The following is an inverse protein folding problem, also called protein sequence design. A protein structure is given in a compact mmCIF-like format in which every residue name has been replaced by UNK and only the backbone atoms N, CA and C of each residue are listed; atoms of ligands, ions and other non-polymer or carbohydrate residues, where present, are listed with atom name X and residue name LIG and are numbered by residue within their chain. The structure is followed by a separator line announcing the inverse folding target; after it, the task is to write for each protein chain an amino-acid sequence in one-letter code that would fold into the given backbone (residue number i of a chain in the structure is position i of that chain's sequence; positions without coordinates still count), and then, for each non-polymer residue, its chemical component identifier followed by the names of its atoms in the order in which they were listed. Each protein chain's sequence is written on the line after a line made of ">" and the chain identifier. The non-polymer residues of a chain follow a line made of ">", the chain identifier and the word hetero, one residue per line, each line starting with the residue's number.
data_IF_540675573381
#
_entry.id   IF_540675573381
#
_cell.length_a   1.000
_cell.length_b   1.000
_cell.length_c   1.000
_cell.angle_alpha   90.00
_cell.angle_beta   90.00
_cell.angle_gamma   90.00
#
_symmetry.space_group_name_H-M   'P 1'
#
loop_
_entity.id
_entity.type
_entity.pdbx_description
1 polymer ?
#
# COMPACT_ATOMS: atom_id res chain seq x y z
N UNK A 1 -25.06 -28.52 4.53
CA UNK A 1 -24.14 -28.84 2.99
C UNK A 1 -24.78 -28.37 2.01
N UNK A 2 -26.14 -28.16 2.21
CA UNK A 2 -26.89 -26.87 0.73
C UNK A 2 -26.21 -25.61 0.90
N UNK A 3 -25.89 -24.98 2.33
CA UNK A 3 -25.13 -23.27 2.00
C UNK A 3 -23.86 -23.50 1.26
N UNK A 4 -23.22 -24.66 1.02
CA UNK A 4 -21.81 -24.65 0.87
C UNK A 4 -21.93 -24.52 -0.77
N UNK A 5 -23.20 -24.81 -1.02
CA UNK A 5 -23.62 -25.26 -2.74
C UNK A 5 -23.96 -23.74 -2.80
N UNK A 6 -24.48 -23.36 -2.43
CA UNK A 6 -25.54 -22.25 -2.76
C UNK A 6 -23.95 -21.05 -2.69
N UNK A 7 -23.64 -21.45 -1.95
CA UNK A 7 -22.17 -19.85 -1.76
C UNK A 7 -21.09 -20.17 -3.05
N UNK A 8 -21.06 -21.25 -2.98
CA UNK A 8 -20.16 -21.89 -4.32
C UNK A 8 -20.58 -21.14 -5.69
N UNK A 9 -22.01 -21.64 -5.89
CA UNK A 9 -22.94 -20.98 -7.19
C UNK A 9 -23.14 -19.47 -7.48
N UNK A 10 -23.35 -19.03 -6.23
CA UNK A 10 -23.22 -17.56 -5.80
C UNK A 10 -21.93 -17.26 -5.91
N UNK A 11 -20.76 -17.21 -5.52
CA UNK A 11 -19.21 -16.94 -5.99
C UNK A 11 -19.02 -17.09 -7.50
N UNK A 12 -18.97 -17.83 -7.89
CA UNK A 12 -18.65 -18.81 -9.00
C UNK A 12 -19.74 -18.45 -10.03
N UNK A 13 -20.98 -18.99 -9.71
CA UNK A 13 -21.90 -19.00 -10.92
C UNK A 13 -22.59 -17.55 -11.39
N UNK A 14 -22.16 -16.58 -10.61
CA UNK A 14 -23.07 -15.17 -11.40
C UNK A 14 -21.70 -14.52 -11.58
N UNK A 15 -20.23 -14.87 -11.87
CA UNK A 15 -19.77 -14.83 -12.91
C UNK A 15 -19.87 -15.01 -13.94
N UNK A 16 -20.11 -16.51 -14.17
CA UNK A 16 -20.73 -16.80 -15.68
C UNK A 16 -21.97 -16.04 -15.62
N UNK A 17 -23.12 -16.10 -15.24
CA UNK A 17 -24.05 -15.25 -15.45
C UNK A 17 -23.98 -14.08 -16.50
N UNK A 18 -23.05 -13.10 -15.27
CA UNK A 18 -22.61 -11.53 -15.73
C UNK A 18 -21.48 -11.67 -16.74
N UNK A 19 -21.02 -12.94 -17.60
CA UNK A 19 -20.24 -13.11 -18.81
C UNK A 19 -21.07 -13.07 -20.09
N UNK A 20 -21.94 -13.97 -19.68
CA UNK A 20 -23.23 -14.34 -20.59
C UNK A 20 -24.14 -12.76 -20.91
N UNK A 21 -24.45 -11.98 -19.91
CA UNK A 21 -25.04 -10.67 -19.82
C UNK A 21 -24.41 -9.76 -20.96
N UNK A 22 -22.77 -9.64 -20.57
CA UNK A 22 -22.16 -8.75 -21.47
C UNK A 22 -21.65 -9.67 -22.79
N UNK A 23 -22.47 -10.74 -22.98
CA UNK A 23 -22.26 -11.30 -24.21
C UNK A 23 -20.91 -11.81 -24.44
N UNK A 24 -19.78 -11.92 -24.01
CA UNK A 24 -18.42 -12.34 -23.57
C UNK A 24 -18.65 -13.78 -22.32
N UNK A 25 -18.83 -14.54 -23.34
CA UNK A 25 -18.53 -15.95 -21.90
C UNK A 25 -16.78 -16.49 -22.20
N UNK A 26 -16.22 -15.91 -23.17
CA UNK A 26 -15.00 -17.02 -23.31
C UNK A 26 -14.19 -16.94 -22.43
N UNK A 27 -13.80 -16.13 -21.88
CA UNK A 27 -12.54 -15.32 -20.75
C UNK A 27 -13.14 -16.00 -19.47
N UNK A 28 -14.04 -17.05 -19.59
CA UNK A 28 -14.66 -17.68 -18.13
C UNK A 28 -14.28 -19.10 -18.57
N UNK A 29 -14.14 -19.83 -19.73
CA UNK A 29 -13.78 -20.89 -20.48
C UNK A 29 -11.98 -20.74 -20.39
N UNK A 30 -11.70 -19.88 -20.82
CA UNK A 30 -9.74 -19.91 -20.91
C UNK A 30 -9.02 -19.63 -20.53
N UNK A 31 -9.80 -18.40 -19.09
CA UNK A 31 -8.30 -17.73 -18.96
C UNK A 31 -8.82 -18.02 -17.22
N UNK A 32 -10.38 -18.56 -16.63
CA UNK A 32 -10.96 -18.57 -15.36
C UNK A 32 -9.95 -20.03 -14.44
N UNK A 33 -10.09 -21.36 -15.07
CA UNK A 33 -8.77 -22.17 -14.33
C UNK A 33 -7.63 -21.60 -13.95
N UNK A 34 -6.48 -20.97 -15.00
CA UNK A 34 -5.78 -20.28 -14.64
C UNK A 34 -5.71 -19.53 -13.84
N UNK A 35 -6.70 -18.50 -13.74
CA UNK A 35 -7.05 -17.16 -12.64
C UNK A 35 -7.03 -18.08 -11.07
N UNK A 36 -7.95 -19.14 -11.33
CA UNK A 36 -8.14 -20.06 -9.49
C UNK A 36 -6.75 -20.84 -9.48
N UNK A 37 -5.67 -21.05 -10.18
CA UNK A 37 -4.60 -21.52 -9.87
C UNK A 37 -3.76 -20.80 -9.02
N UNK A 38 -4.09 -19.78 -9.91
CA UNK A 38 -2.91 -18.54 -9.28
C UNK A 38 -3.27 -17.60 -8.48
N UNK A 39 -5.08 -17.64 -8.18
CA UNK A 39 -5.62 -16.56 -6.98
C UNK A 39 -5.08 -16.85 -5.77
N UNK A 40 -4.49 -17.71 -5.09
CA UNK A 40 -3.80 -18.10 -3.74
C UNK A 40 -2.41 -17.17 -3.81
N UNK A 41 -1.66 -17.66 -4.71
CA UNK A 41 -0.45 -16.56 -4.70
C UNK A 41 -0.96 -14.96 -4.92
N UNK A 42 -1.87 -14.61 -6.14
CA UNK A 42 -2.19 -13.39 -6.18
C UNK A 42 -2.55 -12.66 -4.09
N UNK A 43 -2.88 -13.18 -2.99
CA UNK A 43 -3.74 -13.23 -2.37
C UNK A 43 -2.76 -12.90 -1.45
N UNK A 44 -1.69 -13.59 -1.50
CA UNK A 44 -0.43 -13.97 -0.38
C UNK A 44 0.57 -12.48 -0.56
N UNK A 45 0.72 -12.83 -1.83
CA UNK A 45 1.97 -11.55 -2.24
C UNK A 45 1.06 -10.04 -2.07
N UNK A 46 0.28 -10.22 -3.17
CA UNK A 46 -0.51 -8.61 -3.26
C UNK A 46 -0.06 -8.26 -1.09
N UNK A 47 -1.06 -8.95 -0.17
CA UNK A 47 -1.34 -8.64 0.75
C UNK A 47 -0.03 -8.44 1.41
N UNK A 48 0.89 -9.03 1.43
CA UNK A 48 2.31 -8.67 1.92
C UNK A 48 3.26 -7.72 1.11
N UNK A 49 3.08 -7.49 0.29
CA UNK A 49 3.47 -6.27 -0.67
C UNK A 49 2.61 -4.84 -0.18
N UNK A 50 1.34 -5.02 -0.48
CA UNK A 50 0.57 -3.35 0.09
C UNK A 50 1.51 -3.35 1.55
N UNK A 51 1.77 -4.72 2.63
CA UNK A 51 1.78 -3.70 4.11
C UNK A 51 3.16 -3.59 3.95
N UNK A 52 4.05 -4.09 3.03
CA UNK A 52 5.38 -3.90 3.20
C UNK A 52 5.54 -1.76 2.79
N UNK A 53 4.63 -1.79 1.78
CA UNK A 53 4.98 -0.52 1.37
C UNK A 53 3.73 0.39 1.43
N UNK A 54 3.11 0.25 2.86
CA UNK A 54 2.01 1.30 3.14
C UNK A 54 2.11 2.52 3.35
N UNK A 55 3.32 2.84 3.45
CA UNK A 55 3.93 4.20 3.42
C UNK A 55 3.87 4.74 2.30
N UNK A 56 4.03 4.33 1.30
CA UNK A 56 4.12 5.07 -0.49
C UNK A 56 2.72 4.73 -0.85
N UNK A 57 1.87 5.61 -0.22
CA UNK A 57 0.17 5.73 -0.99
C UNK A 57 0.46 6.48 -1.73
N UNK A 58 1.34 6.52 -2.36
CA UNK A 58 1.60 7.71 -3.75
C UNK A 58 1.53 6.24 -5.21
N UNK A 59 0.96 5.54 -4.98
CA UNK A 59 1.04 4.27 -5.74
C UNK A 59 -0.50 4.72 -6.89
N UNK A 60 -0.86 5.34 -8.01
CA UNK A 60 -2.06 5.44 -8.37
C UNK A 60 -2.19 7.01 -9.24
N UNK A 61 -1.19 7.88 -8.26
CA UNK A 61 -1.58 9.38 -9.00
C UNK A 61 -0.02 9.69 -8.58
N UNK A 62 1.35 9.09 -8.74
CA UNK A 62 2.46 10.01 -9.31
C UNK A 62 2.77 10.61 -10.47
N UNK A 63 2.15 12.02 -10.69
CA UNK A 63 2.08 12.50 -12.32
C UNK A 63 0.52 13.31 -12.16
N UNK A 64 -0.61 12.72 -11.77
CA UNK A 64 -1.73 14.30 -11.77
C UNK A 64 -1.93 15.41 -10.80
N UNK A 65 -1.14 15.49 -9.97
CA UNK A 65 -1.29 16.31 -8.83
C UNK A 65 0.31 17.98 -9.36
N UNK A 66 0.49 17.67 -10.15
CA UNK A 66 1.84 18.78 -10.47
C UNK A 66 1.84 19.36 -12.17
N UNK A 67 1.11 20.06 -12.06
CA UNK A 67 1.33 21.21 -12.97
C UNK A 67 2.66 22.43 -12.32
N UNK A 68 3.59 21.36 -13.29
CA UNK A 68 5.01 22.37 -13.18
C UNK A 68 4.70 24.06 -13.89
N UNK A 69 4.35 24.74 -12.94
CA UNK A 69 4.48 26.14 -13.13
C UNK A 69 5.92 26.74 -13.06
N UNK A 70 6.38 25.97 -14.50
CA UNK A 70 7.76 27.24 -14.62
C UNK A 70 8.11 28.48 -14.18
N UNK A 71 8.91 28.74 -13.52
CA UNK A 71 9.42 29.75 -12.85
C UNK A 71 10.11 30.61 -14.26
N UNK A 72 9.37 31.94 -14.48
CA UNK A 72 9.97 32.90 -15.32
C UNK A 72 11.13 33.10 -15.07
N UNK A 73 11.81 33.43 -15.93
CA UNK A 73 13.20 33.39 -16.10
C UNK A 73 14.02 35.05 -15.93
N UNK A 74 14.57 35.35 -14.75
CA UNK A 74 14.53 37.03 -14.80
C UNK A 74 16.16 36.57 -15.39
N UNK A 75 16.62 37.48 -16.25
CA UNK A 75 17.84 37.83 -16.40
C UNK A 75 18.61 38.79 -15.38
N UNK A 76 19.34 39.10 -14.54
CA UNK A 76 19.82 39.95 -14.10
C UNK A 76 21.72 39.90 -14.56
N UNK A 77 21.34 41.08 -15.62
CA UNK A 77 22.72 41.13 -15.80
C UNK A 77 24.07 41.60 -15.39
N UNK A 78 25.09 41.22 -14.61
CA UNK A 78 26.05 42.06 -13.85
C UNK A 78 27.42 42.45 -14.89
N UNK A 79 27.84 43.56 -15.11
CA UNK A 79 28.75 43.97 -15.36
C UNK A 79 30.13 44.23 -14.61
N UNK A 80 31.25 43.35 -14.93
CA UNK A 80 32.54 42.93 -14.81
C UNK A 80 33.04 43.90 -14.07
N UNK A 81 34.51 43.87 -13.17
CA UNK A 81 35.73 43.82 -13.13
C UNK A 81 36.86 43.14 -12.49
N UNK A 82 37.83 43.04 -13.12
CA UNK A 82 39.06 42.32 -12.99
C UNK A 82 39.96 42.47 -11.71
N UNK A 83 39.82 41.64 -9.89
CA UNK A 83 40.43 41.59 -9.30
C UNK A 83 42.23 41.59 -9.77
N UNK A 84 42.63 42.34 -9.51
CA UNK A 84 43.76 42.46 -9.34
C UNK A 84 44.67 42.16 -7.86
N UNK A 85 44.99 40.89 -7.40
CA UNK A 85 45.12 40.51 -6.58
C UNK A 85 46.39 41.30 -5.94
N UNK A 86 46.17 42.02 -5.12
CA UNK A 86 47.41 43.12 -3.99
C UNK A 86 47.43 42.10 -2.98
N UNK A 87 49.00 41.45 -3.00
CA UNK A 87 49.39 40.96 -2.41
C UNK A 87 49.78 41.93 -0.90
N UNK A 88 48.66 42.02 -0.01
CA UNK A 88 49.02 42.86 1.24
C UNK A 88 50.42 42.23 1.63
N UNK A 89 51.42 42.82 2.18
CA UNK A 89 52.52 42.19 3.40
C UNK A 89 51.44 42.93 4.96
N UNK A 90 50.85 41.73 4.96
CA UNK A 90 50.05 41.53 5.87
C UNK A 90 51.37 41.79 7.41
N UNK A 91 51.06 42.85 8.57
CA UNK A 91 51.71 43.20 9.69
C UNK A 91 52.18 41.78 10.95
N UNK A 92 52.98 41.47 11.21
CA UNK A 92 53.68 40.07 11.44
C UNK A 92 52.18 39.84 12.96
N UNK A 93 51.83 40.92 13.56
CA UNK A 93 50.66 41.07 14.95
C UNK A 93 49.32 40.14 14.44
N UNK A 94 49.40 40.55 12.32
CA UNK A 94 48.05 39.68 12.27
C UNK A 94 48.30 38.24 11.85
N UNK A 95 49.39 37.64 11.44
CA UNK A 95 49.99 36.47 11.60
C UNK A 95 49.67 35.67 12.73
N UNK A 96 50.16 35.99 13.34
CA UNK A 96 50.23 35.72 15.05
C UNK A 96 48.74 35.83 15.79
N UNK A 97 47.87 36.63 15.36
CA UNK A 97 46.69 36.26 15.89
C UNK A 97 45.86 34.99 15.09
N UNK A 98 46.18 35.06 13.92
CA UNK A 98 45.31 33.93 13.08
C UNK A 98 45.85 32.66 13.23
N UNK A 99 47.16 32.50 13.30
CA UNK A 99 48.16 31.62 13.74
C UNK A 99 47.48 30.91 15.18
N UNK A 100 47.88 32.06 16.08
CA UNK A 100 47.03 31.83 17.59
C UNK A 100 45.17 31.28 17.55
N UNK A 101 44.48 32.23 16.75
CA UNK A 101 43.16 31.71 16.72
C UNK A 101 42.71 30.29 15.62
N UNK A 102 43.50 29.52 15.31
CA UNK A 102 43.70 28.49 14.72
C UNK A 102 44.36 27.34 15.40
N UNK A 103 45.22 27.31 16.15
CA UNK A 103 45.85 26.42 17.53
C UNK A 103 44.93 26.35 18.54
N UNK A 104 43.86 27.55 18.89
CA UNK A 104 43.38 27.58 19.75
C UNK A 104 41.79 26.76 19.36
N UNK A 105 41.61 26.59 17.57
CA UNK A 105 40.53 25.96 17.15
C UNK A 105 41.02 24.35 17.27
N UNK A 106 41.99 24.17 16.85
CA UNK A 106 42.61 23.28 16.47
C UNK A 106 42.71 22.21 18.25
N UNK A 107 42.57 22.75 19.05
CA UNK A 107 43.26 22.13 20.40
C UNK A 107 41.65 22.22 21.52
N UNK A 108 40.97 22.87 20.95
CA UNK A 108 39.55 22.24 21.17
C UNK A 108 39.11 21.58 20.78
N UNK A 109 38.69 20.37 22.68
CA UNK A 109 38.60 19.13 22.80
C UNK A 109 36.95 19.25 21.61
N UNK A 110 36.91 17.73 20.86
CA UNK A 110 36.34 17.50 19.65
C UNK A 110 34.83 16.77 20.64
N UNK A 111 33.58 17.91 20.62
CA UNK A 111 32.69 16.98 21.50
C UNK A 111 31.77 16.86 20.07
N UNK A 112 31.85 15.62 19.96
CA UNK A 112 30.66 15.08 18.95
C UNK A 112 29.27 15.75 18.77
N UNK A 113 29.04 15.58 17.90
CA UNK A 113 27.83 16.52 17.37
C UNK A 113 26.95 15.37 18.28
N UNK A 114 25.93 15.67 19.61
CA UNK A 114 24.62 15.68 19.67
C UNK A 114 23.52 14.94 18.85
N UNK A 115 24.34 13.68 18.48
CA UNK A 115 22.70 13.33 17.27
C UNK A 115 21.38 13.75 18.00
N UNK A 116 20.92 14.54 17.57
CA UNK A 116 19.29 14.39 18.13
C UNK A 116 18.61 13.04 17.66
N UNK A 117 18.31 12.40 18.93
CA UNK A 117 17.78 11.31 18.94
C UNK A 117 15.82 11.74 18.54
N UNK A 118 15.39 12.75 18.24
CA UNK A 118 14.39 13.09 17.21
C UNK A 118 13.99 11.72 16.60
N UNK A 119 13.19 10.76 16.98
CA UNK A 119 12.83 9.55 16.36
C UNK A 119 12.59 10.40 15.30
N UNK A 120 13.47 10.27 13.46
CA UNK A 120 13.34 10.60 12.17
C UNK A 120 11.86 9.96 11.98
N UNK A 121 11.18 10.64 11.36
CA UNK A 121 9.99 10.28 10.81
C UNK A 121 9.69 8.58 9.52
N UNK A 122 11.32 8.81 9.13
CA UNK A 122 12.00 7.57 8.57
C UNK A 122 11.52 5.89 9.34
N UNK A 123 12.26 6.21 10.93
CA UNK A 123 12.84 5.20 11.62
C UNK A 123 11.24 5.14 12.34
N UNK A 124 10.41 5.55 12.30
CA UNK A 124 8.77 5.60 13.08
C UNK A 124 8.16 5.02 11.60
N UNK A 125 7.92 5.49 10.36
CA UNK A 125 7.36 4.64 9.20
C UNK A 125 8.07 2.89 9.19
N UNK A 126 9.46 2.77 9.40
CA UNK A 126 10.27 1.43 9.20
C UNK A 126 9.62 0.88 10.52
N UNK A 127 9.29 0.47 11.84
CA UNK A 127 8.95 0.43 13.10
C UNK A 127 7.44 -0.01 12.53
N UNK A 128 6.82 1.21 12.15
CA UNK A 128 5.74 0.90 11.92
C UNK A 128 4.83 -0.11 10.88
N UNK A 129 5.86 -0.50 10.04
CA UNK A 129 5.69 -1.39 8.61
C UNK A 129 5.68 -2.54 9.29
N UNK A 130 7.04 -2.98 10.01
CA UNK A 130 7.44 -4.15 10.70
C UNK A 130 6.07 -4.71 11.77
N UNK A 131 5.74 -4.23 12.70
CA UNK A 131 4.55 -3.79 13.26
C UNK A 131 2.96 -4.61 12.53
N UNK A 132 3.06 -3.42 11.48
CA UNK A 132 1.90 -3.77 11.42
C UNK A 132 1.86 -5.57 10.38
N UNK A 133 2.93 -5.48 9.47
CA UNK A 133 3.28 -7.29 8.95
C UNK A 133 3.31 -8.30 10.28
N UNK A 134 3.77 -8.14 11.22
CA UNK A 134 3.99 -8.62 12.29
C UNK A 134 2.98 -8.64 12.80
N UNK A 135 1.87 -7.86 13.27
CA UNK A 135 0.49 -7.94 13.34
C UNK A 135 -0.46 -8.76 12.86
N UNK A 136 -0.04 -9.14 11.62
CA UNK A 136 -0.91 -9.30 10.98
C UNK A 136 -0.85 -11.04 10.80
N UNK A 137 0.25 -11.25 10.50
CA UNK A 137 1.01 -12.74 10.74
C UNK A 137 0.50 -13.19 11.70
N UNK A 138 1.22 -12.64 13.01
CA UNK A 138 0.12 -12.69 14.56
C UNK A 138 -1.16 -13.17 14.66
N UNK A 139 -1.83 -12.34 14.37
CA UNK A 139 -3.33 -12.31 14.48
C UNK A 139 -3.84 -13.32 13.36
N UNK A 140 -3.25 -13.92 12.06
CA UNK A 140 -3.70 -14.86 11.48
C UNK A 140 -2.91 -16.44 12.57
N UNK A 141 -2.14 -16.05 13.18
CA UNK A 141 -1.56 -17.74 13.22
C UNK A 141 -2.26 -17.56 14.54
N UNK A 142 -2.64 -16.90 15.15
CA UNK A 142 -3.82 -17.14 16.69
C UNK A 142 -4.68 -17.06 16.12
N UNK A 143 -5.39 -16.51 15.13
CA UNK A 143 -6.39 -17.78 14.19
C UNK A 143 -6.72 -18.57 14.43
N UNK A 144 -5.65 -19.07 13.34
CA UNK A 144 -5.75 -20.42 13.37
C UNK A 144 -5.17 -21.81 14.15
N UNK A 145 -4.70 -21.45 15.13
CA UNK A 145 -4.60 -22.05 16.54
C UNK A 145 -5.86 -21.77 17.40
N UNK A 146 -6.49 -21.11 17.47
CA UNK A 146 -7.84 -21.05 17.73
C UNK A 146 -8.78 -21.73 17.15
N UNK A 147 -8.68 -21.49 15.86
CA UNK A 147 -9.82 -22.52 15.23
C UNK A 147 -9.70 -24.24 15.62
N UNK A 148 -7.98 -24.44 15.40
CA UNK A 148 -7.68 -25.78 15.26
C UNK A 148 -7.88 -26.89 16.10
N UNK A 149 -7.16 -25.87 16.96
CA UNK A 149 -7.04 -26.74 18.62
C UNK A 149 -8.07 -27.01 19.52
N UNK A 150 -8.34 -28.25 20.06
CA UNK A 150 -9.11 -28.69 20.83
C UNK A 150 -9.21 -28.35 22.36
N UNK A 151 -7.83 -27.96 22.74
CA UNK A 151 -7.79 -27.12 24.26
C UNK A 151 -8.68 -26.40 24.27
N UNK A 152 -9.17 -25.49 23.27
CA UNK A 152 -9.98 -24.35 23.18
C UNK A 152 -11.47 -25.32 23.41
N UNK A 153 -12.05 -26.27 23.90
CA UNK A 153 -12.95 -26.05 23.94
C UNK A 153 -13.66 -25.83 25.57
N UNK A 154 -12.79 -25.79 26.24
CA UNK A 154 -13.37 -25.35 27.72
C UNK A 154 -13.09 -24.06 27.78
N UNK A 155 -13.13 -23.03 27.02
CA UNK A 155 -12.64 -21.97 26.58
C UNK A 155 -14.47 -21.19 26.46
N UNK A 156 -15.33 -21.86 26.40
CA UNK A 156 -17.12 -21.24 26.28
C UNK A 156 -17.48 -21.38 24.63
N UNK A 157 -16.39 -21.87 23.71
CA UNK A 157 -16.32 -22.01 22.32
C UNK A 157 -17.52 -23.27 22.05
N UNK A 158 -17.58 -24.36 23.07
CA UNK A 158 -18.10 -25.57 23.21
C UNK A 158 -18.66 -26.18 22.02
N UNK A 159 -17.17 -26.31 20.82
CA UNK A 159 -17.95 -27.16 19.62
C UNK A 159 -16.38 -27.67 19.20
N UNK A 160 -16.22 -28.58 19.19
CA UNK A 160 -15.08 -29.32 18.55
C UNK A 160 -14.49 -28.53 17.68
N UNK A 161 -12.46 -28.85 17.69
CA UNK A 161 -12.35 -28.07 17.08
C UNK A 161 -12.59 -28.54 15.18
N UNK A 162 -13.18 -29.45 14.82
CA UNK A 162 -13.69 -29.78 13.69
C UNK A 162 -15.41 -28.79 13.08
N UNK A 163 -16.03 -28.41 14.39
CA UNK A 163 -17.51 -28.35 13.88
C UNK A 163 -16.85 -26.39 14.25
N UNK A 164 -16.08 -26.62 14.55
CA UNK A 164 -15.52 -24.63 14.63
C UNK A 164 -14.97 -24.63 13.36
N UNK A 165 -14.26 -25.62 13.07
CA UNK A 165 -13.57 -25.01 11.85
C UNK A 165 -14.39 -24.89 10.16
N UNK A 166 -15.38 -25.97 10.35
CA UNK A 166 -16.36 -26.13 9.25
C UNK A 166 -17.82 -24.64 9.56
N UNK A 167 -17.80 -24.26 10.52
CA UNK A 167 -18.56 -23.00 11.28
C UNK A 167 -17.83 -21.82 10.36
N UNK A 168 -16.42 -21.74 10.16
CA UNK A 168 -15.66 -20.44 10.08
C UNK A 168 -16.01 -20.63 8.90
N UNK A 169 -15.50 -21.80 7.95
CA UNK A 169 -15.20 -21.98 6.39
C UNK A 169 -16.68 -21.40 5.65
N UNK A 170 -17.91 -22.15 6.45
CA UNK A 170 -18.82 -21.28 6.12
C UNK A 170 -19.23 -20.14 6.11
N UNK A 171 -19.10 -19.33 7.13
CA UNK A 171 -18.79 -17.76 7.19
C UNK A 171 -18.22 -17.12 6.12
N UNK A 172 -17.16 -17.52 6.03
CA UNK A 172 -15.81 -17.43 4.56
C UNK A 172 -16.61 -17.25 3.16
N UNK A 173 -17.58 -18.40 3.12
CA UNK A 173 -18.50 -18.49 2.02
C UNK A 173 -19.95 -17.73 2.12
N UNK A 174 -20.29 -17.49 3.16
CA UNK A 174 -21.74 -16.86 2.83
C UNK A 174 -21.47 -15.29 3.13
N UNK A 175 -20.37 -14.79 3.80
CA UNK A 175 -19.47 -13.43 3.48
C UNK A 175 -19.06 -12.99 1.86
N UNK A 176 -18.08 -13.98 1.31
CA UNK A 176 -17.72 -13.77 -0.11
C UNK A 176 -19.09 -13.75 -0.88
N UNK A 177 -20.05 -14.90 -0.51
CA UNK A 177 -21.33 -15.08 -1.18
C UNK A 177 -21.89 -13.22 -1.44
N UNK A 178 -22.34 -12.93 0.14
CA UNK A 178 -22.40 -11.67 -0.11
C UNK A 178 -22.04 -10.55 -0.99
N UNK A 179 -20.74 -10.66 -0.90
CA UNK A 179 -19.98 -9.42 -2.04
C UNK A 179 -20.12 -9.94 -2.87
N UNK A 180 -19.74 -10.99 -3.85
CA UNK A 180 -20.18 -10.99 -4.61
C UNK A 180 -21.52 -10.92 -5.63
N UNK A 181 -22.46 -11.22 -4.46
CA UNK A 181 -24.22 -10.13 -5.12
C UNK A 181 -24.23 -9.10 -4.92
N UNK A 182 -23.30 -8.28 -4.16
CA UNK A 182 -23.45 -6.76 -3.97
C UNK A 182 -22.36 -6.05 -5.74
N UNK A 183 -21.50 -6.91 -5.83
CA UNK A 183 -20.48 -7.02 -7.13
C UNK A 183 -21.86 -6.97 -8.40
N UNK A 184 -22.93 -8.08 -8.51
CA UNK A 184 -23.34 -8.13 -9.34
C UNK A 184 -24.58 -7.46 -9.24
N UNK A 185 -25.31 -6.86 -8.03
CA UNK A 185 -26.05 -5.84 -8.62
C UNK A 185 -25.28 -4.54 -9.23
N UNK A 186 -24.22 -3.89 -8.52
CA UNK A 186 -23.21 -3.26 -9.46
C UNK A 186 -23.23 -3.26 -11.00
N UNK A 187 -23.06 -4.89 -11.53
CA UNK A 187 -23.05 -4.77 -13.14
C UNK A 187 -24.38 -4.77 -13.59
N UNK A 188 -25.62 -5.51 -13.06
CA UNK A 188 -26.54 -4.95 -13.61
C UNK A 188 -27.07 -3.93 -13.61
N UNK A 189 -27.00 -2.90 -12.28
CA UNK A 189 -26.98 -1.60 -12.48
C UNK A 189 -26.33 -1.11 -13.74
N UNK A 190 -25.33 -1.43 -13.93
CA UNK A 190 -24.42 -0.63 -14.98
C UNK A 190 -24.99 -1.36 -16.46
N UNK A 191 -25.63 -2.11 -16.40
CA UNK A 191 -25.62 -1.98 -18.03
C UNK A 191 -27.41 -1.99 -18.23
N UNK A 192 -27.81 -1.98 -17.34
CA UNK A 192 -29.36 -1.51 -17.47
C UNK A 192 -29.40 0.56 -17.54
N UNK A 193 -28.07 0.90 -17.08
CA UNK A 193 -27.82 2.54 -17.46
C UNK A 193 -27.34 2.75 -18.66
N UNK A 194 -26.57 1.44 -19.12
CA UNK A 194 -25.74 1.75 -20.54
C UNK A 194 -26.89 1.29 -21.63
N UNK A 195 -27.77 0.41 -21.18
CA UNK A 195 -28.83 0.02 -21.96
C UNK A 195 -30.08 1.57 -22.33
N UNK A 196 -30.43 2.03 -21.04
CA UNK A 196 -31.18 2.98 -20.96
C UNK A 196 -30.36 4.57 -21.65
N UNK A 197 -29.41 4.52 -21.48
CA UNK A 197 -28.36 5.64 -22.11
C UNK A 197 -28.08 5.69 -23.45
N UNK A 198 -28.63 4.60 -24.17
CA UNK A 198 -28.13 3.74 -25.68
C UNK A 198 -29.74 4.57 -26.38
N UNK A 199 -30.70 3.54 -25.69
CA UNK A 199 -32.15 3.45 -26.00
C UNK A 199 -32.74 5.36 -26.33
N UNK A 200 -32.04 6.44 -25.42
CA UNK A 200 -32.53 7.60 -25.23
C UNK A 200 -32.07 8.28 -26.24
N UNK A 201 -30.96 7.84 -26.91
CA UNK A 201 -29.70 8.90 -27.87
C UNK A 201 -30.16 8.30 -29.22
N UNK A 202 -30.65 7.10 -29.53
CA UNK A 202 -31.33 6.44 -30.49
C UNK A 202 -32.56 6.67 -31.15
N UNK A 203 -33.66 7.02 -29.73
CA UNK A 203 -34.80 7.79 -29.90
C UNK A 203 -35.21 9.33 -29.81
N UNK A 204 -33.62 9.93 -30.30
CA UNK A 204 -33.58 11.63 -30.11
C UNK A 204 -32.86 11.82 -31.88
#
# INVERSE_FOLDING_TARGET
>A
SGIILIALAATFGLYFVASFLYLDPWHMFHSFPQYLLVASSYINILNVYSYSNWHDVSWGTKGSDKVDALPSAQTTKVEGKAAVIEEVDKPQEDIDSQFEATVKRALKEYKAPKEDESKSLEDSYKSFRTTLVAFWIFSNALLAVVITSDNFDSFGFGNKASARTAKFFQALLIATACLSLVRFIGCLWFLGYVRLCIVIHINL
#
